data_IF_296716296266
#
_entry.id   IF_296716296266
#
_cell.length_a   1.000
_cell.length_b   1.000
_cell.length_c   1.000
_cell.angle_alpha   90.00
_cell.angle_beta   90.00
_cell.angle_gamma   90.00
#
_symmetry.space_group_name_H-M   'P 1'
#
loop_
_entity.id
_entity.type
_entity.pdbx_description
1 polymer ?
#
# COMPACT_ATOMS: atom_id res chain seq x y z
N UNK A 1 -23.34 38.61 9.80
CA UNK A 1 -21.96 37.67 9.95
C UNK A 1 -21.98 36.24 11.01
N UNK A 2 -22.98 35.71 10.79
CA UNK A 2 -23.08 34.83 11.97
C UNK A 2 -22.54 33.43 10.88
N UNK A 3 -21.48 32.70 11.60
CA UNK A 3 -21.04 31.48 11.05
C UNK A 3 -21.97 30.53 11.19
N UNK A 4 -21.77 29.10 10.57
CA UNK A 4 -22.09 27.99 11.10
C UNK A 4 -21.08 26.99 12.11
N UNK A 5 -21.64 27.19 13.50
CA UNK A 5 -20.66 25.85 13.53
C UNK A 5 -20.47 24.51 13.42
N UNK A 6 -19.53 23.80 13.48
CA UNK A 6 -19.65 22.32 13.73
C UNK A 6 -20.15 21.25 13.63
N UNK A 7 -20.19 20.41 12.82
CA UNK A 7 -20.97 19.28 12.26
C UNK A 7 -20.18 17.89 13.47
N UNK A 8 -20.82 17.25 13.82
CA UNK A 8 -20.64 15.33 13.92
C UNK A 8 -21.39 14.43 13.85
N UNK A 9 -20.57 14.19 12.32
CA UNK A 9 -20.70 12.76 12.08
C UNK A 9 -20.38 11.57 12.92
N UNK A 10 -20.93 10.63 13.30
CA UNK A 10 -20.53 9.47 14.04
C UNK A 10 -21.16 7.88 12.79
N UNK A 11 -20.77 8.11 12.38
CA UNK A 11 -20.69 6.55 11.41
C UNK A 11 -19.26 5.98 11.93
N UNK A 12 -19.87 4.92 12.27
CA UNK A 12 -18.74 3.41 12.47
C UNK A 12 -19.71 2.35 13.17
N UNK A 13 -20.28 1.34 12.49
CA UNK A 13 -20.73 0.05 12.78
C UNK A 13 -20.35 -0.95 11.18
N UNK A 14 -18.96 -1.01 11.08
CA UNK A 14 -18.77 -1.77 10.26
C UNK A 14 -18.20 -3.33 11.28
N UNK A 15 -18.48 -4.22 11.47
CA UNK A 15 -17.81 -5.37 11.63
C UNK A 15 -16.73 -6.20 11.30
N UNK A 16 -15.70 -6.37 11.02
CA UNK A 16 -14.76 -6.94 10.35
C UNK A 16 -14.99 -8.70 10.11
N UNK A 17 -15.04 -8.87 9.15
CA UNK A 17 -14.77 -10.69 9.15
C UNK A 17 -13.85 -10.59 8.78
N UNK A 18 -13.29 -11.69 9.64
CA UNK A 18 -11.89 -11.82 9.51
C UNK A 18 -12.01 -13.84 9.11
N UNK A 19 -11.64 -13.75 7.93
CA UNK A 19 -11.57 -14.93 7.36
C UNK A 19 -9.86 -14.84 6.36
N UNK A 20 -8.89 -15.61 7.56
CA UNK A 20 -7.68 -16.53 7.05
C UNK A 20 -7.36 -16.66 5.91
N UNK A 21 -6.62 -16.13 5.39
CA UNK A 21 -5.78 -16.34 4.28
C UNK A 21 -4.35 -17.27 4.93
N UNK A 22 -4.36 -18.36 5.10
CA UNK A 22 -3.06 -18.91 5.27
C UNK A 22 -1.88 -18.99 4.35
N UNK A 23 -1.56 -17.63 4.43
CA UNK A 23 -0.09 -17.56 3.26
C UNK A 23 1.20 -18.49 4.33
N UNK A 24 0.95 -19.68 4.43
CA UNK A 24 2.07 -20.71 4.04
C UNK A 24 2.73 -21.06 2.98
N UNK A 25 3.44 -20.29 2.62
CA UNK A 25 4.91 -20.97 1.47
C UNK A 25 5.29 -19.63 0.82
N UNK A 26 6.71 -19.33 1.84
CA UNK A 26 7.84 -18.59 0.78
C UNK A 26 7.50 -16.96 1.16
N UNK A 27 7.85 -16.81 2.30
CA UNK A 27 8.15 -15.01 3.16
C UNK A 27 9.87 -15.00 3.03
N UNK A 28 10.51 -16.05 1.68
CA UNK A 28 11.83 -15.51 1.51
C UNK A 28 11.46 -15.21 0.44
N UNK A 29 10.93 -13.54 0.48
CA UNK A 29 11.14 -11.73 0.23
C UNK A 29 10.25 -11.93 -1.37
N UNK A 30 9.15 -12.29 -1.42
CA UNK A 30 8.14 -11.27 -2.63
C UNK A 30 8.68 -9.97 -2.30
N UNK A 31 8.90 -9.65 -1.48
CA UNK A 31 9.50 -8.33 -1.40
C UNK A 31 11.18 -7.59 -1.55
N UNK A 32 11.73 -8.73 -1.70
CA UNK A 32 13.75 -9.09 -2.03
C UNK A 32 13.63 -7.64 -3.31
N UNK A 33 12.50 -7.67 -4.39
CA UNK A 33 12.50 -6.93 -5.10
C UNK A 33 12.32 -5.43 -5.05
N UNK A 34 11.89 -5.36 -3.93
CA UNK A 34 11.35 -3.73 -3.55
C UNK A 34 12.22 -3.15 -2.63
N UNK A 35 13.21 -4.48 -2.20
CA UNK A 35 14.50 -3.58 -1.55
C UNK A 35 15.28 -2.64 -1.42
N UNK A 36 15.48 -2.85 -3.07
CA UNK A 36 16.37 -1.66 -3.38
C UNK A 36 14.89 0.08 -3.58
N UNK A 37 14.01 -0.36 -3.61
CA UNK A 37 12.83 1.09 -3.18
C UNK A 37 13.34 1.48 -1.40
N UNK A 38 13.15 3.12 -1.62
CA UNK A 38 13.40 3.81 -0.30
C UNK A 38 11.91 3.42 0.28
N UNK A 39 12.02 3.09 1.45
CA UNK A 39 10.59 3.07 2.56
C UNK A 39 10.44 4.03 2.88
N UNK A 40 8.73 4.23 1.86
CA UNK A 40 7.72 5.40 1.88
C UNK A 40 7.69 5.83 0.65
N UNK A 41 8.30 5.35 -0.29
CA UNK A 41 8.55 5.76 -1.73
C UNK A 41 6.67 5.27 -2.22
N UNK A 42 6.29 6.39 -2.64
CA UNK A 42 4.46 6.26 -3.13
C UNK A 42 4.59 5.34 -4.16
N UNK A 43 3.03 5.09 -4.84
CA UNK A 43 2.95 4.60 -5.86
C UNK A 43 3.08 4.99 -7.19
N UNK A 44 3.87 6.04 -7.39
CA UNK A 44 3.83 6.36 -8.69
C UNK A 44 5.82 6.05 -8.63
N UNK A 45 6.21 6.22 -7.69
CA UNK A 45 7.62 6.20 -7.41
C UNK A 45 8.33 4.98 -7.79
N UNK A 46 7.17 3.61 -6.78
CA UNK A 46 7.58 2.58 -6.96
C UNK A 46 7.43 1.70 -8.20
N UNK A 47 6.68 2.43 -9.27
CA UNK A 47 6.05 2.41 -10.65
C UNK A 47 7.29 2.54 -11.84
N UNK A 48 7.64 3.90 -11.41
CA UNK A 48 8.81 4.41 -12.10
C UNK A 48 10.15 3.54 -12.11
N UNK A 49 10.04 3.33 -10.72
CA UNK A 49 11.57 2.39 -10.81
C UNK A 49 11.31 0.60 -11.14
N UNK A 50 10.28 -0.01 -11.43
CA UNK A 50 10.14 -1.07 -11.66
C UNK A 50 9.71 -0.89 -13.31
N UNK A 51 9.41 0.54 -13.72
CA UNK A 51 9.56 0.66 -14.93
C UNK A 51 10.67 0.65 -15.74
N UNK A 52 11.80 1.38 -15.18
CA UNK A 52 13.20 1.34 -15.26
C UNK A 52 13.87 0.01 -15.44
N UNK A 53 13.62 -0.55 -14.11
CA UNK A 53 14.42 -2.08 -14.55
C UNK A 53 13.93 -2.62 -15.21
N UNK A 54 12.63 -2.90 -15.73
CA UNK A 54 12.28 -3.64 -16.59
C UNK A 54 13.04 -3.05 -18.84
N UNK A 55 13.03 -1.78 -18.70
CA UNK A 55 13.12 -1.51 -19.27
C UNK A 55 15.17 -1.74 -20.07
N UNK A 56 15.91 -1.57 -18.49
CA UNK A 56 17.10 -1.59 -18.56
C UNK A 56 17.66 -3.01 -18.40
N UNK A 57 16.50 -4.32 -18.65
CA UNK A 57 16.73 -5.98 -19.14
C UNK A 57 17.71 -6.08 -18.87
N UNK A 58 17.20 -6.28 -17.11
CA UNK A 58 17.79 -7.59 -16.42
C UNK A 58 16.31 -8.66 -16.84
N UNK A 59 16.81 -9.32 -17.70
CA UNK A 59 15.31 -10.72 -17.61
C UNK A 59 15.35 -11.58 -19.09
#
# INVERSE_FOLDING_TARGET
MTGPADGESATAGIESPDEDASVESDSARDDDHLADVEEGAGCTEIWEHLSEQRESGEN
#
